data_IF_076188629905
#
_entry.id   IF_076188629905
#
_cell.length_a   1.000
_cell.length_b   1.000
_cell.length_c   1.000
_cell.angle_alpha   90.00
_cell.angle_beta   90.00
_cell.angle_gamma   90.00
#
_symmetry.space_group_name_H-M   'P 1'
#
loop_
_entity.id
_entity.type
_entity.pdbx_description
1 polymer ?
#
# COMPACT_ATOMS: atom_id res chain seq x y z
N UNK A 1 -10.34 25.14 8.47
CA UNK A 1 -10.02 25.21 9.59
C UNK A 1 -10.24 23.19 9.83
N UNK A 2 -11.63 22.38 9.15
CA UNK A 2 -11.38 20.68 9.12
C UNK A 2 -10.68 20.27 8.19
N UNK A 3 -10.70 20.91 7.23
CA UNK A 3 -9.61 19.96 6.07
C UNK A 3 -8.18 20.32 6.51
N UNK A 4 -7.71 21.61 6.82
CA UNK A 4 -6.19 21.62 7.55
C UNK A 4 -6.39 20.82 8.81
N UNK A 5 -7.14 20.17 9.50
CA UNK A 5 -6.91 19.39 10.53
C UNK A 5 -6.73 17.70 10.01
N UNK A 6 -7.75 18.03 9.25
CA UNK A 6 -7.37 16.23 8.02
C UNK A 6 -6.48 16.29 7.46
N UNK A 7 -6.01 17.16 6.79
CA UNK A 7 -4.84 17.53 6.07
C UNK A 7 -3.45 17.22 7.05
N UNK A 8 -3.57 17.55 8.29
CA UNK A 8 -2.01 17.16 9.66
C UNK A 8 -2.29 15.88 9.63
N UNK A 9 -3.36 15.29 9.90
CA UNK A 9 -3.55 14.16 10.79
C UNK A 9 -3.47 13.02 9.75
N UNK A 10 -3.47 13.50 8.29
CA UNK A 10 -3.01 12.59 7.14
C UNK A 10 -1.43 12.40 7.21
N UNK A 11 -0.69 13.39 7.28
CA UNK A 11 0.80 13.98 7.48
C UNK A 11 1.61 12.70 8.23
N UNK A 12 0.98 13.19 9.69
CA UNK A 12 1.00 12.38 10.60
C UNK A 12 1.01 11.17 10.72
N UNK A 13 -0.52 10.57 10.31
CA UNK A 13 -0.27 9.64 9.91
C UNK A 13 1.01 8.37 9.08
N UNK A 14 1.40 9.63 8.07
CA UNK A 14 2.24 8.88 6.73
C UNK A 14 3.51 8.61 7.75
N UNK A 15 4.02 9.76 8.36
CA UNK A 15 5.44 9.67 9.39
C UNK A 15 5.22 8.40 10.59
N UNK A 16 4.03 8.58 11.32
CA UNK A 16 4.01 6.97 12.34
C UNK A 16 4.20 6.10 11.25
N UNK A 17 3.41 5.66 10.42
CA UNK A 17 3.53 4.27 9.24
C UNK A 17 5.02 4.32 9.18
N UNK A 18 5.62 4.95 8.16
CA UNK A 18 7.29 5.24 8.09
C UNK A 18 8.08 4.82 9.47
N UNK A 19 7.81 5.48 10.00
CA UNK A 19 8.37 4.98 11.89
C UNK A 19 8.63 3.80 11.90
N UNK A 20 7.54 3.37 12.27
CA UNK A 20 6.98 2.08 12.81
C UNK A 20 7.39 0.72 11.34
N UNK A 21 7.20 0.93 10.26
CA UNK A 21 7.73 0.17 9.49
C UNK A 21 8.68 0.01 9.20
N UNK A 22 9.99 0.71 9.48
CA UNK A 22 11.78 1.31 9.45
C UNK A 22 11.83 0.27 10.88
N UNK A 23 11.55 0.75 11.86
CA UNK A 23 11.84 0.43 13.25
C UNK A 23 11.62 -1.39 12.89
N UNK A 24 10.85 -1.72 11.85
CA UNK A 24 10.89 -3.34 11.91
C UNK A 24 12.23 -3.89 11.32
N UNK A 25 13.24 -3.22 10.78
CA UNK A 25 14.26 -3.85 10.08
C UNK A 25 14.28 -3.90 9.02
N UNK A 26 13.32 -4.59 8.49
CA UNK A 26 12.75 -5.49 7.00
C UNK A 26 12.83 -4.22 5.92
N UNK A 27 12.14 -2.68 6.24
CA UNK A 27 11.83 -2.24 5.87
C UNK A 27 13.06 -0.36 5.39
N UNK A 28 12.75 0.40 3.73
CA UNK A 28 13.74 1.55 3.86
C UNK A 28 12.85 2.02 3.35
N UNK A 29 11.61 3.73 3.72
CA UNK A 29 10.67 4.30 2.91
C UNK A 29 11.67 5.46 3.06
N UNK A 30 12.83 5.73 2.08
CA UNK A 30 13.69 6.54 1.47
C UNK A 30 12.51 7.79 0.99
N UNK A 31 11.54 7.81 0.89
CA UNK A 31 10.69 8.61 0.00
C UNK A 31 8.97 8.81 0.70
N UNK A 32 8.33 10.16 0.93
CA UNK A 32 6.87 10.53 1.06
C UNK A 32 6.30 11.45 -0.22
N UNK A 33 5.34 11.38 0.11
CA UNK A 33 4.55 12.17 -1.00
C UNK A 33 4.64 13.39 -1.04
N UNK A 34 4.95 13.98 0.12
CA UNK A 34 5.52 15.34 0.90
C UNK A 34 6.77 15.70 0.57
N UNK A 35 7.64 15.12 0.29
CA UNK A 35 8.80 15.11 -0.13
C UNK A 35 9.29 15.26 -1.59
N UNK A 36 8.86 14.14 -2.42
CA UNK A 36 9.11 13.05 -3.41
C UNK A 36 7.40 12.43 -4.28
N UNK A 37 6.77 13.59 -4.29
CA UNK A 37 5.79 12.79 -5.38
C UNK A 37 5.63 11.78 -6.26
N UNK A 38 6.60 12.66 -7.18
CA UNK A 38 6.79 12.14 -8.50
C UNK A 38 7.47 10.50 -8.22
N UNK A 39 8.06 10.22 -7.02
CA UNK A 39 8.91 9.01 -6.73
C UNK A 39 7.61 7.94 -6.34
N UNK A 40 6.23 8.69 -5.55
CA UNK A 40 5.88 7.96 -4.78
C UNK A 40 4.35 7.42 -6.06
N UNK A 41 4.39 8.50 -7.24
CA UNK A 41 3.46 7.78 -8.20
C UNK A 41 3.60 7.07 -9.00
N UNK A 42 2.49 6.39 -9.32
CA UNK A 42 2.61 5.27 -10.73
C UNK A 42 1.09 5.69 -11.60
N UNK A 43 1.40 4.83 -12.76
CA UNK A 43 0.13 5.39 -13.64
C UNK A 43 -0.70 4.18 -13.68
N UNK A 44 -1.50 4.14 -13.64
CA UNK A 44 -3.20 2.99 -13.69
C UNK A 44 -3.22 3.05 -15.36
N UNK A 45 -3.98 1.55 -15.44
CA UNK A 45 -4.75 1.43 -17.24
C UNK A 45 -5.04 2.53 -17.98
N UNK A 46 -5.97 3.42 -16.80
CA UNK A 46 -6.88 4.42 -17.63
C UNK A 46 -6.07 5.33 -17.81
N UNK A 47 -4.86 5.21 -17.96
CA UNK A 47 -3.52 6.21 -17.86
C UNK A 47 -4.06 7.55 -16.38
N UNK A 48 -4.44 7.19 -15.65
CA UNK A 48 -4.35 8.05 -14.78
C UNK A 48 -3.14 7.73 -13.83
N UNK A 49 -2.83 8.91 -12.81
CA UNK A 49 -2.03 9.08 -12.08
C UNK A 49 -2.35 8.53 -10.40
N UNK A 50 -1.99 7.43 -9.79
CA UNK A 50 -2.10 7.35 -8.66
C UNK A 50 -0.83 7.50 -7.62
N UNK A 51 -1.08 8.53 -6.65
CA UNK A 51 0.27 8.94 -6.29
C UNK A 51 -0.35 8.18 -4.18
N UNK A 52 0.99 7.21 -4.35
CA UNK A 52 1.28 6.63 -2.78
C UNK A 52 2.14 7.45 -1.69
N UNK A 53 1.40 7.27 -0.88
CA UNK A 53 1.78 8.31 0.84
C UNK A 53 3.58 7.89 1.23
N UNK A 54 4.20 6.71 0.74
CA UNK A 54 5.49 6.44 1.12
C UNK A 54 5.85 5.34 -0.07
N UNK A 55 7.40 5.45 -0.41
CA UNK A 55 7.67 4.78 -1.25
C UNK A 55 9.50 4.48 -0.71
N UNK A 56 9.91 3.05 -1.22
CA UNK A 56 11.02 2.43 -0.59
C UNK A 56 11.06 1.31 -0.92
N UNK A 57 11.54 0.29 -0.68
CA UNK A 57 11.87 -1.41 -0.67
C UNK A 57 12.21 -2.23 0.28
N UNK A 58 11.95 -3.35 0.13
CA UNK A 58 12.03 -4.42 1.39
C UNK A 58 13.92 -4.37 1.31
N UNK A 59 14.05 -5.05 2.42
CA UNK A 59 16.14 -4.92 2.70
C UNK A 59 16.04 -6.35 2.96
N UNK A 60 17.52 -6.90 2.84
CA UNK A 60 18.56 -8.17 2.80
C UNK A 60 17.68 -8.69 1.52
N UNK A 61 17.74 -9.92 1.34
CA UNK A 61 17.21 -10.63 0.40
C UNK A 61 15.60 -10.24 -1.31
N UNK A 62 14.97 -9.86 0.00
CA UNK A 62 13.75 -9.90 -0.99
C UNK A 62 14.07 -8.47 -1.52
N UNK A 63 14.57 -7.17 -1.26
CA UNK A 63 15.24 -6.27 -2.55
C UNK A 63 13.79 -5.52 -3.11
N UNK A 64 12.69 -6.18 -2.81
CA UNK A 64 11.36 -5.32 -3.97
C UNK A 64 11.09 -4.15 -3.41
N UNK A 65 10.54 -3.33 -4.56
CA UNK A 65 10.34 -1.89 -4.50
C UNK A 65 8.81 -2.12 -3.57
N UNK A 66 8.40 -1.14 -2.51
CA UNK A 66 7.33 -0.55 -2.06
C UNK A 66 6.62 0.70 -2.00
N UNK A 67 5.51 0.05 -1.91
CA UNK A 67 4.51 1.28 -2.31
C UNK A 67 3.55 1.17 -1.17
N UNK A 68 3.10 2.15 -0.27
CA UNK A 68 2.48 2.41 1.25
C UNK A 68 1.00 3.43 1.01
N UNK A 69 -0.12 3.01 1.51
CA UNK A 69 -0.89 3.73 1.43
C UNK A 69 -1.06 3.88 2.78
N UNK A 70 -1.05 5.10 3.79
CA UNK A 70 -1.53 5.22 5.15
C UNK A 70 -2.89 6.14 5.48
N UNK A 71 -3.83 5.24 6.15
CA UNK A 71 -5.17 5.99 6.67
C UNK A 71 -4.99 5.73 7.95
N UNK A 72 -4.48 6.98 8.50
CA UNK A 72 -4.61 7.76 10.16
C UNK A 72 -6.57 7.65 10.17
N UNK A 73 -7.25 6.74 10.70
CA UNK A 73 -8.62 6.59 11.16
C UNK A 73 -8.35 6.98 12.64
N UNK A 74 -9.29 7.61 13.25
CA UNK A 74 -9.71 7.05 14.79
C UNK A 74 -11.30 6.72 15.27
N UNK A 75 -12.00 6.58 13.67
CA UNK A 75 -13.47 5.99 14.32
C UNK A 75 -13.95 5.31 12.52
N UNK A 76 -14.45 4.51 12.62
CA UNK A 76 -15.20 3.70 11.73
C UNK A 76 -15.49 4.87 10.72
N UNK A 77 -15.25 4.56 9.53
CA UNK A 77 -15.40 5.54 8.11
C UNK A 77 -15.37 4.62 6.84
N UNK A 78 -14.70 5.84 5.91
CA UNK A 78 -14.83 5.29 4.35
C UNK A 78 -13.65 4.27 4.33
N UNK A 79 -13.19 3.58 5.11
CA UNK A 79 -12.44 2.81 5.16
C UNK A 79 -12.02 1.74 4.15
N UNK A 80 -13.26 0.80 4.55
CA UNK A 80 -13.82 -0.34 3.77
C UNK A 80 -13.96 -0.18 2.36
N UNK A 81 -14.29 0.96 1.93
CA UNK A 81 -14.64 1.28 0.20
C UNK A 81 -13.29 2.12 -0.20
N UNK A 82 -12.39 2.89 0.51
CA UNK A 82 -11.08 2.97 0.36
C UNK A 82 -9.98 1.72 -0.23
N UNK A 83 -10.76 1.03 0.92
CA UNK A 83 -9.77 -0.06 0.38
C UNK A 83 -9.78 -0.60 -0.63
N UNK A 84 -11.10 -0.93 -1.26
CA UNK A 84 -11.90 -1.61 -2.37
C UNK A 84 -11.36 -1.00 -3.34
N UNK A 85 -11.11 0.57 -3.52
CA UNK A 85 -10.71 1.35 -4.48
C UNK A 85 -9.48 0.74 -4.14
N UNK A 86 -8.41 0.99 -3.48
CA UNK A 86 -6.93 0.50 -3.03
C UNK A 86 -6.62 -0.79 -3.95
N UNK A 87 -7.51 -1.56 -3.97
CA UNK A 87 -6.94 -3.15 -4.57
C UNK A 87 -7.32 -2.84 -5.81
N UNK A 88 -8.39 -2.26 -6.13
CA UNK A 88 -8.64 -1.86 -7.90
C UNK A 88 -7.41 -1.39 -8.07
N UNK A 89 -7.03 0.17 -7.95
CA UNK A 89 -5.50 0.87 -7.95
C UNK A 89 -4.15 -0.15 -8.20
N UNK A 90 -4.15 -1.30 -7.20
CA UNK A 90 -2.75 -1.95 -7.31
C UNK A 90 -3.15 -2.58 -8.22
N UNK A 91 -4.07 -3.34 -8.58
CA UNK A 91 -4.38 -4.35 -9.88
C UNK A 91 -4.24 -3.40 -11.10
N UNK A 92 -4.39 -2.36 -11.31
CA UNK A 92 -4.33 -1.99 -12.15
C UNK A 92 -3.01 -1.29 -12.82
N UNK A 93 -2.25 -1.00 -11.70
CA UNK A 93 -0.70 -0.76 -11.72
C UNK A 93 -0.37 -1.91 -12.64
N UNK A 94 -0.47 -2.97 -11.67
CA UNK A 94 0.71 -4.37 -11.73
C UNK A 94 0.15 -4.32 -13.01
N UNK A 95 -0.87 -4.65 -13.61
CA UNK A 95 -1.46 -4.42 -14.80
C UNK A 95 -0.77 -4.01 -16.28
N UNK A 96 -0.61 -3.08 -15.90
CA UNK A 96 0.03 -1.60 -16.69
C UNK A 96 1.39 -2.45 -16.41
N UNK A 97 2.01 -2.25 -15.61
CA UNK A 97 3.33 -2.74 -15.88
C UNK A 97 4.06 -4.21 -16.31
N UNK A 98 3.24 -5.54 -16.13
CA UNK A 98 3.04 -6.46 -16.70
C UNK A 98 3.22 -6.27 -18.73
N UNK A 99 2.28 -5.35 -18.92
CA UNK A 99 1.53 -4.87 -20.41
C UNK A 99 3.07 -4.39 -20.72
N UNK A 100 3.44 -3.44 -19.83
CA UNK A 100 4.75 -2.70 -20.76
C UNK A 100 5.73 -3.42 -20.24
N UNK A 101 6.09 -4.55 -20.18
CA UNK A 101 7.13 -5.32 -19.46
C UNK A 101 8.04 -4.07 -18.54
N UNK A 102 7.75 -3.60 -17.33
CA UNK A 102 8.25 -3.20 -16.92
C UNK A 102 7.95 -3.41 -15.39
N UNK A 103 7.19 -4.61 -15.00
CA UNK A 103 6.88 -5.07 -13.61
C UNK A 103 8.04 -5.41 -12.98
N UNK A 104 8.44 -4.57 -12.18
CA UNK A 104 9.60 -4.87 -10.72
C UNK A 104 9.37 -5.56 -9.92
N UNK A 105 8.12 -6.19 -9.59
CA UNK A 105 8.29 -6.74 -8.64
C UNK A 105 7.21 -5.55 -7.20
N UNK A 106 7.13 -5.25 -7.53
CA UNK A 106 6.70 -4.17 -6.78
C UNK A 106 5.62 -4.32 -6.03
N UNK A 107 5.51 -4.18 -4.28
CA UNK A 107 4.83 -5.09 -3.25
C UNK A 107 4.36 -3.32 -2.85
N UNK A 108 2.94 -3.77 -2.51
CA UNK A 108 1.56 -2.74 -1.92
C UNK A 108 1.37 -2.79 -0.45
N UNK A 109 1.10 -1.94 0.16
CA UNK A 109 0.68 -2.08 1.86
C UNK A 109 -0.41 -1.01 2.01
N UNK A 110 -1.05 -1.26 3.01
CA UNK A 110 -2.09 -0.40 3.52
C UNK A 110 -2.25 -0.46 4.58
N UNK A 111 -1.65 0.66 5.19
CA UNK A 111 -1.69 0.69 6.45
C UNK A 111 -2.83 1.89 7.52
N UNK A 112 -3.39 1.02 8.26
CA UNK A 112 -4.57 2.10 8.91
C UNK A 112 -4.26 1.65 10.27
N UNK A 113 -4.77 2.43 11.11
CA UNK A 113 -5.04 2.92 12.68
C UNK A 113 -6.34 2.32 13.47
N UNK A 114 -7.47 1.57 12.33
CA UNK A 114 -8.91 1.43 12.88
C UNK A 114 -9.60 0.48 12.67
N UNK A 115 -9.39 -1.03 12.98
CA UNK A 115 -10.14 -1.85 12.13
C UNK A 115 -11.11 -2.18 11.14
N UNK A 116 -11.47 -2.63 10.19
CA UNK A 116 -12.10 -2.26 8.99
C UNK A 116 -12.89 -3.43 8.63
N UNK A 117 -14.03 -3.77 7.58
CA UNK A 117 -14.39 -4.96 7.15
C UNK A 117 -14.43 -5.99 7.79
N UNK A 118 -14.69 -6.00 9.15
CA UNK A 118 -14.20 -7.35 9.95
C UNK A 118 -15.00 -8.31 9.61
N UNK A 119 -16.08 -8.20 9.66
CA UNK A 119 -17.23 -9.60 8.79
C UNK A 119 -16.04 -10.37 7.73
N UNK A 120 -15.20 -9.37 6.43
CA UNK A 120 -14.48 -10.16 5.52
C UNK A 120 -12.98 -10.03 6.07
N UNK A 121 -12.58 -9.78 7.33
CA UNK A 121 -11.13 -9.96 7.54
C UNK A 121 -10.36 -11.28 7.24
N UNK A 122 -10.34 -11.97 7.17
CA UNK A 122 -9.95 -13.42 6.68
C UNK A 122 -9.78 -13.37 5.41
N UNK A 123 -10.56 -12.47 4.62
CA UNK A 123 -10.66 -12.59 2.81
C UNK A 123 -10.06 -11.18 2.82
N UNK A 124 -9.44 -10.51 3.34
CA UNK A 124 -9.04 -8.91 2.61
C UNK A 124 -7.92 -9.15 1.95
N UNK A 125 -7.23 -9.83 1.78
CA UNK A 125 -5.59 -9.93 1.12
C UNK A 125 -6.01 -11.48 0.29
N UNK A 126 -7.22 -12.08 -0.14
CA UNK A 126 -7.52 -13.07 -1.18
C UNK A 126 -7.67 -11.93 -2.46
N UNK A 127 -7.07 -13.16 -3.11
CA UNK A 127 -7.44 -12.73 -4.80
C UNK A 127 -9.01 -12.66 -5.28
N UNK A 128 -9.76 -13.47 -4.67
CA UNK A 128 -11.12 -13.22 -4.69
C UNK A 128 -11.72 -11.93 -4.18
N UNK A 129 -11.13 -11.19 -3.40
CA UNK A 129 -11.56 -9.99 -2.70
C UNK A 129 -10.77 -9.26 -3.44
N UNK A 130 -9.63 -8.99 -3.98
CA UNK A 130 -9.12 -8.18 -5.19
C UNK A 130 -9.97 -8.65 -6.54
N UNK A 131 -10.23 -9.63 -7.05
CA UNK A 131 -11.52 -9.43 -8.41
C UNK A 131 -12.63 -8.80 -7.60
N UNK A 132 -12.76 -9.13 -6.87
CA UNK A 132 -14.35 -8.31 -6.27
C UNK A 132 -14.10 -7.04 -6.20
N UNK A 133 -12.89 -6.25 -6.17
CA UNK A 133 -12.93 -4.81 -6.38
C UNK A 133 -12.42 -4.40 -7.51
N UNK A 134 -11.91 -5.40 -7.95
CA UNK A 134 -11.70 -5.06 -10.00
C UNK A 134 -12.60 -4.53 -10.60
N UNK A 135 -13.90 -5.77 -9.97
CA UNK A 135 -15.07 -5.76 -10.98
C UNK A 135 -15.90 -4.22 -10.13
N UNK A 136 -15.97 -3.85 -9.28
CA UNK A 136 -16.70 -3.03 -8.95
C UNK A 136 -15.98 -1.59 -9.26
N UNK A 137 -14.79 -1.49 -9.52
CA UNK A 137 -14.12 -0.62 -10.68
C UNK A 137 -13.93 -0.69 -11.87
N UNK A 138 -14.40 -1.49 -12.19
CA UNK A 138 -14.17 -2.09 -13.70
C UNK A 138 -14.33 -1.04 -15.04
N UNK A 139 -15.08 -0.11 -14.65
CA UNK A 139 -15.14 0.53 -16.00
C UNK A 139 -14.46 2.08 -15.63
N UNK A 140 -13.81 2.58 -14.39
CA UNK A 140 -13.14 3.16 -14.13
C UNK A 140 -11.93 2.70 -14.31
N UNK A 141 -11.66 1.38 -14.14
CA UNK A 141 -10.26 1.14 -14.81
C UNK A 141 -10.52 0.89 -16.18
N UNK A 142 -11.07 0.83 -17.12
CA UNK A 142 -11.43 0.87 -18.23
C UNK A 142 -10.82 -0.75 -19.13
N UNK A 143 -11.22 -1.79 -18.07
CA UNK A 143 -11.39 -2.55 -18.83
C UNK A 143 -11.93 -3.24 -19.70
N UNK A 144 -11.82 -4.17 -20.71
CA UNK A 144 -12.39 -4.76 -21.74
C UNK A 144 -13.73 -5.24 -21.02
N UNK A 145 -14.84 -4.74 -21.67
CA UNK A 145 -16.42 -5.22 -21.43
C UNK A 145 -16.75 -6.64 -22.51
N UNK A 146 -17.20 -7.18 -21.78
CA UNK A 146 -17.76 -8.67 -22.37
C UNK A 146 -19.00 -9.26 -21.96
N UNK A 147 -19.77 -10.53 -23.11
CA UNK A 147 -20.99 -10.54 -22.53
C UNK A 147 -21.48 -10.94 -20.80
N UNK A 148 -20.51 -11.21 -20.13
CA UNK A 148 -20.73 -11.39 -18.83
C UNK A 148 -20.88 -10.72 -17.92
N UNK A 149 -19.96 -9.51 -18.41
CA UNK A 149 -19.07 -8.17 -17.46
C UNK A 149 -18.05 -7.64 -18.10
N UNK A 150 -16.79 -8.14 -17.08
CA UNK A 150 -15.84 -7.08 -17.44
C UNK A 150 -14.91 -8.36 -17.62
N UNK A 151 -13.74 -8.71 -18.40
CA UNK A 151 -12.48 -9.25 -18.92
C UNK A 151 -11.21 -9.11 -17.36
N UNK A 152 -11.29 -9.70 -16.38
CA UNK A 152 -10.60 -9.74 -15.45
C UNK A 152 -9.62 -10.33 -15.00
N UNK A 153 -8.36 -10.59 -15.12
CA UNK A 153 -7.32 -11.58 -15.13
C UNK A 153 -7.16 -12.14 -13.97
N UNK A 154 -7.48 -13.13 -13.79
CA UNK A 154 -7.38 -14.10 -12.22
C UNK A 154 -6.07 -14.64 -11.60
N UNK A 155 -5.63 -14.36 -12.56
CA UNK A 155 -4.17 -14.91 -12.37
C UNK A 155 -3.32 -13.58 -11.96
N UNK A 156 -3.59 -12.48 -12.37
CA UNK A 156 -3.10 -11.04 -11.82
C UNK A 156 -3.80 -11.11 -10.52
N UNK A 157 -4.88 -11.31 -10.39
CA UNK A 157 -5.81 -11.07 -8.90
C UNK A 157 -4.63 -11.71 -8.28
N UNK A 158 -4.28 -13.10 -8.61
CA UNK A 158 -3.22 -13.97 -7.39
C UNK A 158 -2.17 -13.24 -7.27
N UNK A 159 -1.38 -13.00 -8.02
CA UNK A 159 -0.23 -12.39 -7.94
C UNK A 159 -0.34 -10.73 -7.42
N UNK A 160 -1.55 -9.94 -7.55
CA UNK A 160 -1.35 -8.97 -6.58
C UNK A 160 -1.61 -9.13 -5.16
N UNK A 161 -2.47 -10.18 -4.60
CA UNK A 161 -2.46 -10.49 -3.51
C UNK A 161 -1.31 -11.22 -3.11
N UNK A 162 -0.75 -11.68 -3.58
CA UNK A 162 0.34 -12.34 -3.20
C UNK A 162 1.70 -11.13 -2.55
N UNK A 163 1.28 -9.39 -3.37
CA UNK A 163 2.45 -8.56 -3.34
C UNK A 163 1.68 -7.98 -2.14
N UNK A 164 0.34 -8.22 -1.36
CA UNK A 164 -0.65 -6.99 -0.59
C UNK A 164 -0.41 -7.48 0.73
N UNK A 165 0.02 -6.29 1.50
CA UNK A 165 0.56 -6.22 2.80
C UNK A 165 -0.73 -5.74 3.56
N UNK A 166 -1.67 -5.72 4.52
CA UNK A 166 -2.52 -5.37 5.47
C UNK A 166 -2.14 -5.53 7.04
N UNK A 167 -1.91 -4.01 7.04
CA UNK A 167 -1.33 -3.52 8.85
C UNK A 167 -2.48 -2.62 9.17
N UNK A 168 -2.96 -3.25 10.59
CA UNK A 168 -3.43 -2.42 11.38
C UNK A 168 -2.96 -2.23 12.70
N UNK A 169 -2.68 -0.60 13.02
CA UNK A 169 -1.75 -0.33 13.86
C UNK A 169 -2.84 0.41 14.83
N UNK A 170 -2.07 0.64 16.19
CA UNK A 170 -2.54 1.32 17.72
C UNK A 170 -1.66 2.19 17.61
N UNK A 171 -2.20 3.17 18.36
CA UNK A 171 -1.59 4.49 18.61
C UNK A 171 -0.32 3.97 20.19
N UNK A 172 -0.58 2.56 20.94
CA UNK A 172 0.55 2.34 21.68
C UNK A 172 1.02 1.18 21.08
N UNK A 173 1.37 1.11 19.75
CA UNK A 173 2.71 0.29 19.34
C UNK A 173 3.46 1.43 18.62
N UNK A 174 2.85 2.27 18.78
CA UNK A 174 4.01 3.23 18.30
C UNK A 174 4.86 3.56 19.86
N UNK A 175 5.06 3.50 21.08
CA UNK A 175 5.42 3.37 22.11
C UNK A 175 6.48 2.35 22.07
N UNK A 176 6.32 1.69 21.21
CA UNK A 176 6.86 0.32 21.25
C UNK A 176 8.03 0.03 19.82
N UNK A 177 8.27 1.53 19.39
CA UNK A 177 8.99 1.20 18.08
C UNK A 177 10.65 2.04 18.42
N UNK A 178 11.72 1.20 17.72
CA UNK A 178 12.78 1.96 18.16
C UNK A 178 13.01 3.19 17.35
N UNK A 179 13.67 4.20 18.70
CA UNK A 179 14.50 5.20 18.15
C UNK A 179 15.23 5.35 17.27
N UNK A 180 15.19 6.29 16.41
CA UNK A 180 16.31 6.43 15.57
C UNK A 180 17.64 6.17 15.91
N UNK A 181 18.24 6.42 16.72
CA UNK A 181 19.40 6.12 17.59
C UNK A 181 19.71 4.34 17.45
N UNK A 182 18.78 3.92 17.87
CA UNK A 182 18.36 2.21 18.45
C UNK A 182 17.75 1.46 17.28
N UNK A 183 17.82 2.31 15.99
CA UNK A 183 17.63 1.18 15.08
C UNK A 183 18.51 1.75 13.93
N UNK A 184 19.47 2.69 13.95
CA UNK A 184 20.93 2.60 13.70
C UNK A 184 21.91 1.61 14.44
N UNK A 185 21.67 1.38 15.07
CA UNK A 185 22.38 0.41 16.13
C UNK A 185 22.08 -1.08 15.59
N UNK A 186 20.91 -1.23 15.70
CA UNK A 186 20.22 -2.81 15.56
C UNK A 186 20.70 -2.44 13.66
N UNK A 187 20.30 -1.66 12.68
CA UNK A 187 20.81 -1.83 11.46
C UNK A 187 22.52 -2.67 11.21
N UNK A 188 23.27 -1.72 12.32
CA UNK A 188 24.35 -1.63 11.76
C UNK A 188 24.48 -3.38 12.00
N UNK A 189 24.12 -3.82 12.99
CA UNK A 189 24.63 -5.22 13.78
C UNK A 189 24.01 -6.16 12.37
N UNK A 190 22.84 -6.26 12.14
CA UNK A 190 21.63 -6.88 11.19
C UNK A 190 22.48 -7.09 9.80
N UNK A 191 23.18 -5.83 8.97
CA UNK A 191 23.87 -5.68 7.77
C UNK A 191 23.08 -6.04 7.10
N UNK A 192 21.44 -5.81 7.35
CA UNK A 192 20.81 -5.81 6.01
C UNK A 192 20.47 -5.20 4.49
N UNK A 193 21.45 -3.83 5.04
CA UNK A 193 21.51 -3.21 4.01
C UNK A 193 22.94 -3.83 2.94
N UNK A 194 23.03 -3.88 1.33
CA UNK A 194 24.16 -4.83 1.23
C UNK A 194 23.91 -6.30 0.83
N UNK A 195 23.22 -6.66 2.23
CA UNK A 195 22.91 -8.43 2.14
C UNK A 195 22.44 -9.00 1.03
#
# INVERSE_FOLDING_TARGET
>A
MPAEKSQETGREGVFRAKQYLESTTYLRLSWTAYDHEKICTRQRLDGSKKVYDLAGYFLGKRRHPLLVEAKKYSVVGSQGSMYIEYLADIYSITARACRDDMDDETEFMWVTWHPFSQGNWPKLTHHEYVRAAVREHAERLKLPATEDGFEIDDDLCRLVAQRLWLLVLSDRQQDLVLSPEELKVAMMHLKREGA
#
